data_IF_152602800847
#
_entry.id   IF_152602800847
#
_cell.length_a   1.000
_cell.length_b   1.000
_cell.length_c   1.000
_cell.angle_alpha   90.00
_cell.angle_beta   90.00
_cell.angle_gamma   90.00
#
_symmetry.space_group_name_H-M   'P 1'
#
loop_
_entity.id
_entity.type
_entity.pdbx_description
1 polymer ?
#
# COMPACT_ATOMS: atom_id res chain seq x y z
N UNK A 1 -0.96 22.46 -3.94
CA UNK A 1 0.04 21.31 -4.75
C UNK A 1 0.07 19.78 -4.54
N UNK A 2 -1.28 20.02 -3.62
CA UNK A 2 -1.64 18.70 -3.56
C UNK A 2 -3.04 18.70 -3.88
N UNK A 3 -3.45 17.85 -4.95
CA UNK A 3 -4.83 17.41 -5.63
C UNK A 3 -5.71 17.12 -4.93
N UNK A 4 -5.58 15.40 -4.28
CA UNK A 4 -5.83 14.66 -3.41
C UNK A 4 -4.94 13.60 -3.01
N UNK A 5 -5.96 13.32 -1.52
CA UNK A 5 -5.56 12.38 -0.91
C UNK A 5 -6.38 11.35 -0.81
N UNK A 6 -6.61 9.61 -0.96
CA UNK A 6 -6.75 8.63 -0.45
C UNK A 6 -6.27 7.92 0.79
N UNK A 7 -6.79 7.59 1.74
CA UNK A 7 -7.08 6.89 2.85
C UNK A 7 -7.14 5.56 2.51
N UNK A 8 -6.08 4.33 2.83
CA UNK A 8 -6.95 3.28 3.32
C UNK A 8 -6.57 2.50 4.67
N UNK A 9 -7.63 2.13 5.40
CA UNK A 9 -7.43 1.29 6.15
C UNK A 9 -7.47 0.04 6.56
N UNK A 10 -7.09 -0.94 7.16
CA UNK A 10 -7.52 -2.39 7.33
C UNK A 10 -8.50 -2.12 8.19
N UNK A 11 -9.67 -3.09 7.73
CA UNK A 11 -11.15 -3.59 8.01
C UNK A 11 -10.93 -3.63 10.08
N UNK A 12 -10.03 -3.85 10.77
CA UNK A 12 -9.84 -3.99 11.67
C UNK A 12 -9.97 -2.29 12.59
N UNK A 13 -9.57 -1.53 11.96
CA UNK A 13 -9.74 -0.15 12.14
C UNK A 13 -11.00 0.61 11.91
N UNK A 14 -11.64 0.95 13.52
CA UNK A 14 -13.15 1.32 12.80
C UNK A 14 -13.33 2.79 13.85
N UNK A 15 -12.33 2.86 14.77
CA UNK A 15 -12.02 4.25 15.73
C UNK A 15 -12.74 5.92 15.03
N UNK A 16 -12.28 5.73 13.81
CA UNK A 16 -11.88 7.59 13.33
C UNK A 16 -11.69 7.33 12.15
N UNK A 17 -12.22 8.37 11.12
CA UNK A 17 -11.90 8.51 10.10
C UNK A 17 -10.13 8.95 9.68
N UNK A 18 -9.46 8.42 9.25
CA UNK A 18 -7.89 8.78 9.02
C UNK A 18 -7.79 10.47 8.57
N UNK A 19 -8.63 10.72 7.51
CA UNK A 19 -9.04 12.36 7.27
C UNK A 19 -9.00 13.01 7.85
N UNK A 20 -9.48 12.98 9.33
CA UNK A 20 -9.77 14.20 10.31
C UNK A 20 -8.06 14.65 10.37
N UNK A 21 -7.04 13.50 10.75
CA UNK A 21 -5.79 14.16 11.04
C UNK A 21 -5.23 15.63 9.24
N UNK A 22 -5.60 15.00 8.56
CA UNK A 22 -5.14 16.07 7.46
C UNK A 22 -6.14 17.03 7.81
N UNK A 23 -7.25 16.79 8.27
CA UNK A 23 -8.11 18.68 8.61
C UNK A 23 -7.41 18.91 9.82
N UNK A 24 -7.06 18.20 10.66
CA UNK A 24 -6.42 18.97 11.82
C UNK A 24 -4.84 19.62 11.31
N UNK A 25 -4.37 18.91 10.43
CA UNK A 25 -2.95 19.97 9.93
C UNK A 25 -3.10 21.11 9.30
N UNK A 26 -4.29 21.27 8.95
CA UNK A 26 -4.40 22.60 8.30
C UNK A 26 -5.13 22.17 6.51
N UNK A 27 -5.01 20.75 6.29
CA UNK A 27 -5.75 20.57 4.69
C UNK A 27 -6.97 21.03 4.70
N UNK A 28 -7.78 22.28 4.33
CA UNK A 28 -9.38 22.43 4.78
C UNK A 28 -9.90 22.21 3.04
N UNK A 29 -8.89 22.49 2.17
CA UNK A 29 -9.16 22.83 0.38
C UNK A 29 -8.85 21.60 -0.29
N UNK A 30 -8.34 20.20 0.49
CA UNK A 30 -7.52 19.59 -0.02
C UNK A 30 -8.87 18.23 -0.43
N UNK A 31 -9.03 17.79 -1.35
CA UNK A 31 -10.06 16.68 -1.69
C UNK A 31 -9.60 15.73 -0.73
N UNK A 32 -10.18 14.62 0.10
CA UNK A 32 -10.31 13.68 0.83
C UNK A 32 -10.77 12.47 0.90
N UNK A 33 -10.71 11.70 0.71
CA UNK A 33 -11.46 10.07 0.33
C UNK A 33 -10.78 8.91 1.58
N UNK A 34 -11.69 8.41 2.33
CA UNK A 34 -11.42 7.24 3.15
C UNK A 34 -12.11 5.82 2.70
N UNK A 35 -11.02 4.89 2.48
CA UNK A 35 -11.85 3.46 1.93
C UNK A 35 -11.16 2.31 3.20
N UNK A 36 -11.99 0.94 2.92
CA UNK A 36 -11.19 0.25 3.32
C UNK A 36 -10.27 -0.81 2.17
N UNK A 37 -9.03 -1.52 2.88
CA UNK A 37 -8.18 -2.12 2.65
C UNK A 37 -8.79 -3.71 1.71
N UNK A 38 -8.30 -4.33 0.63
CA UNK A 38 -8.45 -5.24 0.50
C UNK A 38 -8.25 -6.34 2.23
N UNK A 39 -9.39 -6.83 2.51
CA UNK A 39 -9.15 -7.72 3.49
C UNK A 39 -8.52 -9.32 3.00
N UNK A 40 -6.73 -9.09 3.06
CA UNK A 40 -6.12 -10.75 2.53
C UNK A 40 -5.37 -11.29 4.07
N UNK A 41 -6.08 -12.75 4.17
CA UNK A 41 -5.24 -13.27 5.36
C UNK A 41 -3.82 -13.21 5.11
N UNK A 42 -3.38 -12.93 6.55
CA UNK A 42 -1.95 -12.54 7.02
C UNK A 42 -1.27 -11.59 6.30
N UNK A 43 -2.10 -10.57 5.97
CA UNK A 43 -1.89 -9.17 5.70
C UNK A 43 -1.83 -9.04 7.31
N UNK A 44 -0.89 -7.36 6.84
CA UNK A 44 0.00 -6.64 8.19
C UNK A 44 -1.47 -5.81 9.00
N UNK A 45 -2.09 -6.13 10.20
CA UNK A 45 -3.08 -5.83 10.65
C UNK A 45 -2.84 -4.31 11.02
N UNK A 46 -3.95 -3.54 11.56
CA UNK A 46 -4.27 -2.34 12.08
C UNK A 46 -3.50 -1.01 11.11
N UNK A 47 -3.42 -1.22 10.03
CA UNK A 47 -2.93 -0.24 8.90
C UNK A 47 -3.30 0.79 8.50
N UNK A 48 -3.15 1.79 8.11
CA UNK A 48 -3.71 3.12 7.45
C UNK A 48 -2.35 3.33 6.52
N UNK A 49 -2.83 3.16 5.16
CA UNK A 49 -2.35 3.80 3.98
C UNK A 49 -2.58 4.95 3.15
N UNK A 50 -1.59 5.78 2.85
CA UNK A 50 -2.00 7.31 2.40
C UNK A 50 -1.45 7.47 0.61
N UNK A 51 -2.23 7.56 -0.12
CA UNK A 51 -1.85 7.92 -1.31
C UNK A 51 -2.14 9.36 -1.74
N UNK A 52 -0.87 10.24 -2.20
CA UNK A 52 -1.01 11.50 -2.56
C UNK A 52 -0.97 11.47 -3.85
N UNK A 53 -1.70 12.37 -4.46
CA UNK A 53 -1.92 12.82 -5.73
C UNK A 53 -1.35 14.38 -5.61
N UNK A 54 0.30 14.41 -6.30
CA UNK A 54 0.87 15.70 -5.56
C UNK A 54 0.98 16.03 -7.41
N UNK A 55 0.68 17.43 -7.50
CA UNK A 55 1.48 18.08 -8.74
C UNK A 55 2.75 18.60 -8.34
N UNK A 56 3.51 17.89 -8.93
CA UNK A 56 5.18 18.31 -9.04
C UNK A 56 5.70 18.19 -10.25
N UNK A 57 6.95 18.89 -9.81
CA UNK A 57 7.94 19.29 -11.10
C UNK A 57 9.14 17.89 -11.08
N UNK A 58 8.75 17.06 -9.61
CA UNK A 58 9.99 15.75 -9.19
C UNK A 58 9.82 15.05 -10.07
N UNK A 59 10.69 14.45 -10.51
CA UNK A 59 10.68 12.59 -11.20
C UNK A 59 10.16 11.78 -10.38
N UNK A 60 9.73 10.70 -10.28
CA UNK A 60 9.01 9.67 -9.71
C UNK A 60 10.15 8.96 -8.89
N UNK A 61 11.54 8.80 -9.50
CA UNK A 61 12.51 8.50 -8.64
C UNK A 61 12.80 9.49 -7.37
N UNK A 62 12.83 10.65 -7.34
CA UNK A 62 13.10 11.51 -6.36
C UNK A 62 11.65 11.43 -5.48
N UNK A 63 11.02 10.37 -5.61
CA UNK A 63 9.66 10.84 -4.59
C UNK A 63 10.09 9.86 -3.59
N UNK A 64 10.41 10.18 -2.33
CA UNK A 64 10.26 9.43 -0.75
C UNK A 64 9.42 8.84 -0.97
N UNK A 65 8.76 7.55 -0.56
CA UNK A 65 7.80 6.81 0.12
C UNK A 65 8.17 6.67 1.48
N UNK A 66 6.96 6.67 2.22
CA UNK A 66 7.54 6.43 4.01
C UNK A 66 6.67 5.38 4.24
N UNK A 67 7.76 4.36 5.03
CA UNK A 67 6.88 3.52 5.99
C UNK A 67 7.53 3.81 6.91
N UNK A 68 6.43 3.45 8.26
CA UNK A 68 6.40 3.68 9.20
C UNK A 68 6.45 2.50 10.50
N UNK A 69 6.79 2.05 11.58
CA UNK A 69 6.52 1.21 12.53
C UNK A 69 6.80 -0.28 11.62
N UNK A 70 5.53 -1.23 11.78
CA UNK A 70 5.63 -2.24 10.83
C UNK A 70 5.31 -2.89 9.41
N UNK A 71 4.84 -1.08 8.73
CA UNK A 71 4.77 -0.90 7.14
C UNK A 71 6.06 -1.01 6.78
N UNK A 72 6.86 -0.19 7.32
CA UNK A 72 8.42 -0.87 7.03
C UNK A 72 8.67 -2.27 5.70
N UNK A 73 7.47 -3.60 6.54
CA UNK A 73 7.66 -4.50 5.86
C UNK A 73 6.94 -4.80 4.65
N UNK A 74 6.10 -3.88 4.56
CA UNK A 74 5.36 -3.83 3.16
C UNK A 74 5.69 -3.75 2.25
N UNK A 75 7.47 -3.20 1.99
CA UNK A 75 8.19 -2.59 0.57
C UNK A 75 9.53 -3.43 0.72
N UNK A 76 9.22 -4.78 0.68
CA UNK A 76 10.40 -5.63 0.11
C UNK A 76 11.01 -5.71 -0.95
N UNK A 77 9.96 -5.22 -2.18
CA UNK A 77 10.07 -5.01 -3.83
C UNK A 77 10.65 -3.74 -4.33
N UNK A 78 11.21 -2.93 -3.31
CA UNK A 78 12.07 -1.77 -3.52
C UNK A 78 13.38 -2.34 -3.82
N UNK A 79 13.89 -3.71 -3.06
CA UNK A 79 14.94 -4.22 -3.12
C UNK A 79 14.94 -5.46 -4.29
N UNK A 80 14.28 -6.01 -4.30
CA UNK A 80 13.83 -7.36 -4.93
C UNK A 80 12.78 -7.76 -5.13
N UNK A 81 11.89 -8.49 -6.21
CA UNK A 81 10.56 -8.38 -6.57
C UNK A 81 9.91 -9.21 -5.83
N UNK A 82 8.65 -9.33 -4.94
CA UNK A 82 8.11 -10.18 -4.26
C UNK A 82 7.38 -11.55 -4.52
N UNK A 83 7.88 -12.44 -3.79
CA UNK A 83 7.52 -13.77 -4.54
C UNK A 83 5.72 -14.54 -4.28
N UNK A 84 5.53 -14.67 -5.83
CA UNK A 84 4.58 -15.07 -6.07
C UNK A 84 3.88 -16.18 -5.39
N UNK A 85 2.34 -15.72 -4.47
CA UNK A 85 2.06 -16.54 -3.67
C UNK A 85 1.79 -17.58 -4.36
N UNK A 86 2.00 -18.96 -3.48
CA UNK A 86 1.54 -20.19 -4.38
C UNK A 86 0.00 -20.34 -4.70
N UNK A 87 -0.83 -19.58 -3.78
CA UNK A 87 -2.29 -19.41 -3.84
C UNK A 87 -2.61 -18.62 -5.16
N UNK A 88 -2.10 -17.58 -5.40
CA UNK A 88 -2.09 -16.77 -6.79
C UNK A 88 -1.64 -17.40 -8.30
N UNK A 89 -0.70 -18.76 -8.19
CA UNK A 89 -0.59 -18.97 -9.32
C UNK A 89 -1.32 -20.33 -9.63
N UNK A 90 -1.53 -20.21 -11.01
CA UNK A 90 -1.97 -21.04 -11.86
C UNK A 90 -1.57 -22.31 -11.01
N UNK A 91 -2.28 -23.54 -11.61
CA UNK A 91 -2.03 -25.21 -11.32
C UNK A 91 -0.53 -25.41 -11.71
N UNK A 92 -1.04 -24.88 -13.82
CA UNK A 92 0.03 -24.99 -14.49
C UNK A 92 1.38 -24.41 -14.45
N UNK A 93 1.19 -23.25 -13.95
CA UNK A 93 2.28 -21.92 -13.85
C UNK A 93 2.99 -22.40 -12.60
N UNK A 94 2.13 -23.14 -11.69
CA UNK A 94 3.00 -23.98 -10.58
C UNK A 94 4.05 -24.65 -11.10
N UNK A 95 3.46 -26.13 -11.63
CA UNK A 95 4.20 -27.17 -12.36
C UNK A 95 5.29 -27.01 -13.02
N UNK A 96 5.26 -25.80 -13.97
CA UNK A 96 6.45 -25.24 -14.92
C UNK A 96 7.40 -24.93 -13.94
N UNK A 97 7.01 -24.10 -13.17
CA UNK A 97 8.16 -23.91 -11.50
C UNK A 97 9.21 -24.78 -11.13
N UNK A 98 8.06 -26.03 -10.64
CA UNK A 98 8.66 -26.97 -10.07
C UNK A 98 9.16 -27.46 -10.95
N UNK A 99 9.39 -27.98 -12.41
CA UNK A 99 10.07 -28.65 -13.27
C UNK A 99 10.95 -28.26 -13.55
N UNK A 100 11.43 -26.96 -13.59
CA UNK A 100 12.30 -26.11 -13.70
C UNK A 100 13.30 -25.87 -12.49
N UNK A 101 13.33 -25.80 -10.89
CA UNK A 101 14.25 -26.12 -9.89
C UNK A 101 14.66 -27.54 -10.01
N UNK A 102 14.56 -28.43 -10.53
CA UNK A 102 14.76 -29.79 -10.58
C UNK A 102 15.58 -30.09 -11.81
N UNK A 103 15.81 -28.94 -12.97
CA UNK A 103 16.96 -29.12 -13.94
C UNK A 103 18.23 -28.33 -13.55
#
# INVERSE_FOLDING_TARGET
>A
DIASIYFTTTVDLNATYPAVAARQLGMFDTALMCGHEMQVPGSLPLCIRVLIHWNTTRTQKEVGHVYLREAKSLRPDRKSLPPIQPEQVSPVVAAVKMLATML
#
